data_IF_541014279603
#
_entry.id   IF_541014279603
#
_cell.length_a   1.000
_cell.length_b   1.000
_cell.length_c   1.000
_cell.angle_alpha   90.00
_cell.angle_beta   90.00
_cell.angle_gamma   90.00
#
_symmetry.space_group_name_H-M   'P 1'
#
loop_
_entity.id
_entity.type
_entity.pdbx_description
1 polymer ?
#
# COMPACT_ATOMS: atom_id res chain seq x y z
N UNK A 1 -0.44 -52.88 20.39
CA UNK A 1 -0.24 -51.95 19.06
C UNK A 1 -0.37 -50.81 19.69
N UNK A 2 1.16 -50.35 20.01
CA UNK A 2 1.44 -48.64 21.18
C UNK A 2 0.53 -47.24 19.30
N UNK A 3 -0.24 -46.89 20.06
CA UNK A 3 -0.62 -45.61 19.47
C UNK A 3 0.56 -44.72 19.39
N UNK A 4 1.57 -44.45 19.04
CA UNK A 4 2.39 -42.73 19.08
C UNK A 4 1.55 -41.51 18.54
N UNK A 5 1.05 -40.98 19.37
CA UNK A 5 0.23 -39.78 19.35
C UNK A 5 1.61 -38.53 18.63
N UNK A 6 1.48 -38.54 17.36
CA UNK A 6 2.53 -37.13 17.00
C UNK A 6 1.73 -36.25 17.31
N UNK A 7 2.20 -34.70 18.88
CA UNK A 7 1.65 -33.52 18.58
C UNK A 7 2.88 -32.88 17.53
N UNK A 8 2.16 -32.65 16.88
CA UNK A 8 3.11 -31.49 15.52
C UNK A 8 2.75 -30.46 16.15
N UNK A 9 3.45 -29.93 16.98
CA UNK A 9 3.79 -28.39 17.08
C UNK A 9 4.04 -27.39 16.50
N UNK A 10 2.47 -26.28 16.37
CA UNK A 10 2.70 -25.67 15.31
C UNK A 10 3.01 -24.17 15.85
N UNK A 11 4.80 -24.11 15.40
CA UNK A 11 5.40 -23.50 15.93
C UNK A 11 4.73 -21.91 14.98
N UNK A 12 3.64 -21.50 15.60
CA UNK A 12 2.99 -19.91 15.25
C UNK A 12 4.45 -18.74 15.19
N UNK A 13 5.48 -18.46 14.60
CA UNK A 13 6.58 -17.47 14.67
C UNK A 13 5.60 -16.25 14.80
N UNK A 14 5.17 -15.70 16.03
CA UNK A 14 4.76 -14.60 16.28
C UNK A 14 5.75 -13.51 15.53
N UNK A 15 5.67 -12.50 14.29
CA UNK A 15 5.97 -11.37 14.31
C UNK A 15 5.43 -9.93 15.31
N UNK A 16 6.50 -9.91 15.75
CA UNK A 16 6.16 -8.99 17.25
C UNK A 16 6.32 -7.53 16.24
N UNK A 17 5.09 -7.21 16.26
CA UNK A 17 5.08 -5.42 16.15
C UNK A 17 6.24 -4.72 16.81
N UNK A 18 7.27 -4.06 16.28
CA UNK A 18 8.48 -3.12 16.50
C UNK A 18 7.73 -1.78 16.72
N UNK A 19 8.32 -0.65 17.73
CA UNK A 19 7.38 -0.02 17.88
C UNK A 19 8.68 1.34 18.10
N UNK A 20 8.53 2.95 17.54
CA UNK A 20 9.53 3.67 17.18
C UNK A 20 9.09 4.65 17.19
N UNK A 21 10.01 6.04 17.35
CA UNK A 21 9.35 7.54 17.35
C UNK A 21 9.92 8.18 15.99
N UNK A 22 8.87 8.76 15.35
CA UNK A 22 9.21 9.04 13.63
C UNK A 22 9.84 10.26 14.29
N UNK A 23 10.90 10.72 13.49
CA UNK A 23 11.87 11.80 13.47
C UNK A 23 11.50 12.57 12.22
N UNK A 24 11.50 12.02 10.98
CA UNK A 24 11.32 12.97 10.03
C UNK A 24 10.63 11.77 9.22
N UNK A 25 9.71 12.66 7.88
CA UNK A 25 9.50 11.73 6.59
C UNK A 25 10.60 12.21 5.62
N UNK A 26 11.08 11.79 4.71
CA UNK A 26 12.09 11.71 3.94
C UNK A 26 11.86 12.28 2.71
N UNK A 27 10.88 11.06 1.94
CA UNK A 27 10.36 10.82 1.28
C UNK A 27 9.13 9.73 1.30
N UNK A 28 8.06 9.88 0.41
CA UNK A 28 7.05 9.45 -0.16
C UNK A 28 6.24 7.67 0.39
N UNK A 29 8.12 7.42 1.00
CA UNK A 29 8.05 5.99 1.20
C UNK A 29 9.11 5.72 2.07
N UNK A 30 9.87 6.56 2.72
CA UNK A 30 10.59 6.68 3.34
C UNK A 30 10.59 7.46 4.54
N UNK A 31 10.62 6.61 5.96
CA UNK A 31 10.72 7.42 7.16
C UNK A 31 11.94 7.50 7.78
N UNK A 32 12.64 8.42 8.97
CA UNK A 32 13.36 8.61 9.66
C UNK A 32 13.16 8.34 10.80
N UNK A 33 13.04 6.89 11.70
CA UNK A 33 12.64 6.56 13.22
C UNK A 33 14.02 6.79 14.26
N UNK A 34 13.54 7.05 15.27
CA UNK A 34 14.32 6.69 16.81
C UNK A 34 13.79 5.19 16.94
N UNK A 35 14.55 4.23 17.30
CA UNK A 35 14.63 3.20 18.28
C UNK A 35 15.76 2.86 18.80
N UNK A 36 15.25 2.21 20.35
CA UNK A 36 16.22 2.28 21.81
C UNK A 36 17.51 3.30 21.40
N UNK A 37 17.05 4.44 21.04
CA UNK A 37 18.05 5.56 21.11
C UNK A 37 18.87 5.25 19.80
N UNK A 38 18.94 4.76 18.42
CA UNK A 38 19.30 4.89 17.54
C UNK A 38 18.51 5.02 16.57
N UNK A 39 18.80 6.48 15.51
CA UNK A 39 18.29 6.86 14.15
C UNK A 39 18.66 5.15 13.18
N UNK A 40 16.96 5.22 12.61
CA UNK A 40 17.31 3.94 11.05
C UNK A 40 16.28 4.42 10.25
N UNK A 41 16.11 4.18 8.99
CA UNK A 41 15.33 4.16 7.92
C UNK A 41 14.66 3.48 7.96
N UNK A 42 13.42 3.39 7.45
CA UNK A 42 12.19 2.31 7.40
C UNK A 42 11.74 2.80 6.08
N UNK A 43 11.61 1.87 4.77
CA UNK A 43 11.12 1.57 3.57
C UNK A 43 9.63 1.52 3.72
N UNK A 44 8.77 2.58 3.37
CA UNK A 44 7.06 1.74 3.95
C UNK A 44 6.88 0.83 1.96
N UNK A 45 6.62 -0.76 2.72
CA UNK A 45 6.53 -1.54 1.74
C UNK A 45 5.42 -1.13 0.41
N UNK A 46 5.34 -1.37 -0.68
CA UNK A 46 4.33 -1.14 -1.79
C UNK A 46 4.09 0.09 -2.29
N UNK A 47 4.93 1.27 -2.16
CA UNK A 47 4.79 2.49 -2.24
C UNK A 47 5.58 3.08 -3.06
N UNK A 48 5.22 3.82 -4.16
CA UNK A 48 6.11 3.92 -5.62
C UNK A 48 5.84 5.43 -5.73
N UNK A 49 7.47 5.82 -5.93
CA UNK A 49 7.78 7.41 -5.96
C UNK A 49 7.52 8.07 -6.91
N UNK A 50 6.82 9.09 -7.06
CA UNK A 50 6.74 9.91 -8.03
C UNK A 50 7.62 9.81 -9.47
N UNK A 51 8.73 10.36 -8.37
CA UNK A 51 10.16 10.22 -9.21
C UNK A 51 10.45 9.07 -10.40
N UNK A 52 9.75 8.06 -10.24
CA UNK A 52 10.00 6.19 -10.17
C UNK A 52 8.63 6.11 -10.94
N UNK A 53 7.98 6.86 -10.49
CA UNK A 53 6.40 6.21 -11.55
C UNK A 53 6.67 6.17 -12.77
N UNK A 54 6.29 5.40 -14.12
CA UNK A 54 6.26 5.32 -15.06
C UNK A 54 6.89 7.03 -16.31
N UNK A 55 8.07 6.85 -15.78
CA UNK A 55 8.73 7.70 -16.02
C UNK A 55 9.91 7.27 -17.54
N UNK A 56 9.17 6.45 -18.31
CA UNK A 56 10.19 5.58 -19.84
C UNK A 56 9.71 6.53 -20.72
N UNK A 57 10.51 7.27 -21.59
CA UNK A 57 10.69 7.80 -23.10
C UNK A 57 9.62 7.14 -23.42
N UNK A 58 10.06 5.41 -23.40
CA UNK A 58 8.85 4.74 -24.15
C UNK A 58 7.34 4.57 -24.25
N UNK A 59 6.65 5.53 -23.10
CA UNK A 59 5.33 5.78 -23.22
C UNK A 59 5.03 6.75 -23.60
N UNK A 60 5.79 7.66 -23.52
CA UNK A 60 5.60 9.20 -24.72
C UNK A 60 4.64 10.10 -23.51
N UNK A 61 4.31 9.16 -22.24
CA UNK A 61 3.82 10.24 -21.16
C UNK A 61 4.42 10.93 -19.92
N UNK A 62 4.85 11.98 -20.16
CA UNK A 62 6.31 12.12 -19.09
C UNK A 62 5.76 13.37 -18.70
N UNK A 63 5.07 13.50 -16.96
CA UNK A 63 4.98 14.49 -16.02
C UNK A 63 5.73 15.68 -16.15
N UNK A 64 5.80 16.46 -16.45
CA UNK A 64 6.68 17.46 -15.82
C UNK A 64 7.30 17.80 -14.38
N UNK A 65 8.81 17.95 -14.37
CA UNK A 65 9.33 18.11 -12.82
C UNK A 65 8.73 18.53 -11.61
N UNK A 66 8.27 19.93 -12.12
CA UNK A 66 6.90 20.76 -11.57
C UNK A 66 5.69 20.10 -10.93
N UNK A 67 5.35 19.31 -11.87
CA UNK A 67 3.90 18.63 -11.67
C UNK A 67 4.10 17.60 -10.54
N UNK A 68 5.65 16.94 -10.61
CA UNK A 68 5.21 15.77 -9.89
C UNK A 68 6.17 16.16 -8.26
N UNK A 69 6.52 17.43 -8.37
CA UNK A 69 7.18 18.19 -6.88
C UNK A 69 6.11 18.18 -6.02
N UNK A 70 4.74 19.29 -7.02
CA UNK A 70 3.35 19.45 -6.28
C UNK A 70 2.99 18.02 -5.60
N UNK A 71 2.77 17.14 -6.98
CA UNK A 71 2.09 16.10 -6.40
C UNK A 71 3.01 15.16 -4.89
N UNK A 72 4.02 15.11 -4.94
CA UNK A 72 5.30 14.86 -3.94
C UNK A 72 5.20 15.56 -2.58
N UNK A 73 4.83 16.95 -3.03
CA UNK A 73 4.28 18.20 -1.44
C UNK A 73 3.64 17.46 -0.89
N UNK A 74 1.89 17.82 -1.65
CA UNK A 74 0.90 17.53 -1.22
C UNK A 74 0.77 15.77 -0.43
N UNK A 75 1.57 14.86 -1.04
CA UNK A 75 1.29 13.63 -0.62
C UNK A 75 2.46 13.22 0.92
N UNK A 76 3.72 14.37 0.88
CA UNK A 76 4.22 14.36 2.18
C UNK A 76 3.73 15.04 3.04
N UNK A 77 3.02 16.36 3.26
CA UNK A 77 1.57 17.04 3.80
C UNK A 77 0.90 16.29 4.74
N UNK A 78 0.24 15.20 3.43
CA UNK A 78 -0.83 14.36 4.05
C UNK A 78 -0.23 13.18 5.16
N UNK A 79 1.37 12.64 4.87
CA UNK A 79 1.17 11.66 5.71
C UNK A 79 1.99 11.80 6.86
N UNK A 80 2.52 13.45 6.72
CA UNK A 80 3.30 14.25 8.12
C UNK A 80 1.74 14.90 9.26
N UNK A 81 0.59 14.26 8.54
CA UNK A 81 -0.40 14.75 9.56
C UNK A 81 -1.04 13.58 10.33
N UNK A 82 -0.81 12.75 8.58
CA UNK A 82 -1.29 11.09 9.85
C UNK A 82 0.06 10.87 10.83
N UNK A 83 1.52 11.18 10.56
CA UNK A 83 2.29 10.68 11.51
C UNK A 83 3.00 11.71 11.66
N UNK A 84 2.50 12.69 12.85
CA UNK A 84 3.28 13.91 13.23
C UNK A 84 4.76 13.54 13.23
N UNK A 85 5.85 14.33 13.42
CA UNK A 85 7.00 14.51 14.07
C UNK A 85 6.99 14.02 15.93
N UNK A 86 7.56 13.00 16.38
CA UNK A 86 8.09 12.96 17.85
C UNK A 86 6.91 11.54 18.00
N UNK A 87 5.50 11.38 17.39
CA UNK A 87 4.87 10.52 17.04
C UNK A 87 5.26 9.17 17.51
N UNK A 88 4.78 7.93 18.34
CA UNK A 88 4.78 6.69 18.07
C UNK A 88 4.32 6.01 17.05
N UNK A 89 4.99 5.46 16.18
CA UNK A 89 4.40 4.01 15.46
C UNK A 89 5.10 2.78 16.23
N UNK A 90 3.91 1.66 15.41
CA UNK A 90 3.91 0.67 15.32
C UNK A 90 4.35 0.02 13.94
N UNK A 91 4.86 -1.23 14.04
CA UNK A 91 5.22 -1.55 12.54
C UNK A 91 5.50 -3.13 12.40
N UNK A 92 5.69 -3.56 11.60
CA UNK A 92 6.21 -5.40 11.05
C UNK A 92 7.42 -5.07 10.43
N UNK A 93 8.28 -5.52 9.88
CA UNK A 93 9.28 -5.64 8.76
C UNK A 93 8.10 -6.86 8.52
N UNK A 94 8.60 -6.53 7.02
CA UNK A 94 7.94 -7.61 5.69
C UNK A 94 9.35 -8.47 5.50
N UNK A 95 10.12 -7.38 5.00
CA UNK A 95 11.92 -7.85 4.20
C UNK A 95 12.64 -6.95 4.56
N UNK A 96 13.78 -7.77 4.44
CA UNK A 96 15.44 -6.53 4.72
C UNK A 96 16.05 -6.97 3.39
N UNK A 97 16.63 -5.87 2.53
CA UNK A 97 17.32 -6.43 1.41
C UNK A 97 18.87 -6.64 2.14
N UNK A 98 19.74 -6.75 1.58
CA UNK A 98 21.13 -7.16 1.35
C UNK A 98 22.31 -6.41 2.39
N UNK A 99 21.53 -4.83 2.31
CA UNK A 99 22.10 -3.94 3.19
C UNK A 99 21.99 -3.92 4.13
N UNK A 100 20.37 -4.15 4.81
CA UNK A 100 19.54 -4.20 6.16
C UNK A 100 18.41 -2.95 6.08
N UNK A 101 18.59 -2.40 4.83
CA UNK A 101 17.07 -1.84 4.87
C UNK A 101 15.93 -2.59 4.97
N UNK A 102 15.19 -1.54 5.63
CA UNK A 102 13.82 -2.41 6.20
C UNK A 102 12.55 -2.19 6.20
N UNK A 103 11.98 -3.27 5.02
CA UNK A 103 10.58 -2.73 4.04
C UNK A 103 9.53 -2.90 5.52
N UNK A 104 8.35 -2.24 5.51
CA UNK A 104 7.95 -2.29 6.77
C UNK A 104 6.50 -1.46 6.26
N UNK A 105 5.73 -2.48 7.05
CA UNK A 105 3.97 -2.01 7.19
C UNK A 105 3.96 -1.45 8.59
N UNK A 106 3.68 -0.59 8.18
CA UNK A 106 3.18 0.51 9.54
C UNK A 106 1.77 -0.07 10.21
N UNK A 107 1.41 -0.47 11.74
CA UNK A 107 0.12 -0.88 12.03
C UNK A 107 -0.84 0.06 12.45
N UNK A 108 -0.35 1.50 12.23
CA UNK A 108 -0.77 2.21 12.95
C UNK A 108 -1.81 3.13 11.87
N UNK A 109 -3.38 2.82 11.83
CA UNK A 109 -4.06 3.23 11.09
C UNK A 109 -4.07 1.87 9.22
N UNK A 110 -3.09 1.19 9.42
CA UNK A 110 -2.64 0.38 7.99
C UNK A 110 -1.45 1.74 6.95
N UNK A 111 -1.06 2.40 7.39
CA UNK A 111 -0.55 3.14 6.89
C UNK A 111 -0.74 3.19 5.56
N UNK A 112 0.68 2.30 4.75
CA UNK A 112 0.10 1.88 3.72
C UNK A 112 -0.46 1.87 2.54
N UNK A 113 -1.64 0.83 3.35
CA UNK A 113 -2.74 1.01 2.68
C UNK A 113 -3.70 2.28 2.38
N UNK A 114 -3.88 2.69 3.71
CA UNK A 114 -4.36 4.13 3.82
C UNK A 114 -3.89 5.50 3.12
N UNK A 115 -2.85 5.52 2.74
CA UNK A 115 -2.45 6.42 2.03
C UNK A 115 -2.66 6.19 0.36
N UNK A 116 -2.23 5.07 0.05
CA UNK A 116 -2.94 4.53 -1.35
C UNK A 116 -4.18 4.58 -1.62
N UNK A 117 -5.54 4.35 -0.44
CA UNK A 117 -6.96 4.25 -0.33
C UNK A 117 -7.39 5.92 -0.70
N UNK A 118 -6.39 7.07 0.11
CA UNK A 118 -7.12 8.22 0.23
C UNK A 118 -6.28 8.92 -1.02
N UNK A 119 -5.86 8.54 -1.85
CA UNK A 119 -4.95 9.10 -3.34
C UNK A 119 -4.25 10.13 -2.88
N UNK A 120 -3.11 9.37 -2.29
CA UNK A 120 -2.22 10.30 -1.86
C UNK A 120 -0.45 9.59 -2.08
N UNK A 121 -1.25 8.36 -2.73
CA UNK A 121 0.25 7.78 -2.87
C UNK A 121 -0.30 6.66 -4.43
N UNK A 122 1.02 6.45 -4.78
CA UNK A 122 1.07 5.22 -5.57
C UNK A 122 1.48 3.96 -5.49
N UNK A 123 0.69 2.69 -6.04
CA UNK A 123 1.13 1.58 -5.46
C UNK A 123 2.31 1.01 -6.06
N UNK A 124 3.55 0.66 -5.95
CA UNK A 124 4.29 -0.09 -6.65
C UNK A 124 4.12 -1.80 -7.04
N UNK A 125 3.88 -1.97 -7.61
CA UNK A 125 3.33 -3.87 -8.32
C UNK A 125 4.56 -4.62 -8.18
N UNK A 126 5.78 -3.66 -8.36
CA UNK A 126 6.85 -4.59 -8.48
C UNK A 126 7.30 -4.71 -7.53
N UNK A 127 7.42 -3.85 -6.34
CA UNK A 127 8.20 -4.23 -4.93
C UNK A 127 8.17 -5.82 -4.12
N UNK A 128 9.06 -6.59 -4.25
CA UNK A 128 9.45 -7.75 -3.74
C UNK A 128 9.04 -8.03 -2.63
N UNK A 129 9.44 -6.92 -1.81
CA UNK A 129 8.81 -7.06 -0.49
C UNK A 129 7.91 -7.21 0.25
N UNK A 130 6.40 -6.96 -0.86
CA UNK A 130 5.16 -6.81 -0.95
C UNK A 130 4.41 -7.94 -0.94
N UNK A 131 3.74 -8.47 -0.11
CA UNK A 131 2.97 -9.99 -0.06
C UNK A 131 2.47 -9.94 -0.92
N UNK A 132 1.98 -10.86 -1.97
CA UNK A 132 0.93 -10.70 -2.80
C UNK A 132 -0.75 -10.02 -2.37
N UNK A 133 -1.16 -10.67 -1.14
CA UNK A 133 -2.36 -10.09 -0.49
C UNK A 133 -2.55 -8.62 -0.20
N UNK A 134 -1.70 -8.07 0.26
CA UNK A 134 -1.11 -6.73 0.30
C UNK A 134 -1.39 -6.06 -1.05
N UNK A 135 -0.42 -6.94 -1.56
CA UNK A 135 -0.19 -5.83 -3.19
C UNK A 135 -1.70 -5.96 -3.96
N UNK A 136 -2.45 -6.87 -3.67
CA UNK A 136 -3.79 -6.81 -4.45
C UNK A 136 -4.65 -5.87 -4.03
N UNK A 137 -4.60 -5.58 -2.13
CA UNK A 137 -5.63 -5.29 -1.65
C UNK A 137 -5.29 -3.59 -1.73
N UNK A 138 -3.65 -3.10 -2.20
CA UNK A 138 -3.44 -1.65 -2.41
C UNK A 138 -3.79 -1.10 -3.79
N UNK A 139 -3.49 -1.97 -4.64
CA UNK A 139 -3.97 -2.22 -6.25
C UNK A 139 -5.65 -1.32 -6.12
N UNK A 140 -6.65 -2.20 -5.39
CA UNK A 140 -8.14 -1.98 -4.93
C UNK A 140 -8.39 -0.85 -4.63
N UNK A 141 -7.28 -0.17 -3.75
CA UNK A 141 -7.49 0.56 -3.51
C UNK A 141 -7.27 1.91 -3.99
N UNK A 142 -6.15 1.87 -4.85
CA UNK A 142 -5.73 3.13 -6.07
C UNK A 142 -6.45 2.96 -6.68
N UNK A 143 -7.08 2.10 -7.26
CA UNK A 143 -8.36 2.08 -8.43
C UNK A 143 -9.81 2.81 -7.74
N UNK A 144 -10.18 2.62 -6.59
CA UNK A 144 -11.51 3.55 -5.33
C UNK A 144 -10.69 4.73 -5.75
N UNK A 145 -9.80 5.13 -5.05
CA UNK A 145 -9.32 5.96 -5.18
C UNK A 145 -9.35 6.90 -6.84
N UNK A 146 -8.84 6.56 -7.58
CA UNK A 146 -8.97 7.01 -8.81
C UNK A 146 -9.87 7.24 -9.50
N UNK A 147 -11.14 6.32 -9.16
CA UNK A 147 -12.57 6.09 -9.54
C UNK A 147 -13.11 7.09 -9.00
N UNK A 148 -13.24 7.48 -7.99
CA UNK A 148 -13.85 8.21 -6.96
C UNK A 148 -13.23 9.88 -7.05
N UNK A 149 -12.17 10.08 -7.59
CA UNK A 149 -11.27 11.50 -7.50
C UNK A 149 -10.98 11.75 -6.13
N UNK A 150 -10.44 10.63 -5.63
CA UNK A 150 -10.08 11.38 -3.87
C UNK A 150 -8.28 11.70 -4.01
N UNK A 151 -8.05 12.21 -3.11
CA UNK A 151 -6.94 12.92 -2.79
C UNK A 151 -6.35 13.39 -4.30
N UNK A 152 -4.80 12.81 -4.40
CA UNK A 152 -4.45 14.02 -6.10
C UNK A 152 -4.86 13.03 -7.16
N UNK A 153 -5.78 12.36 -7.15
CA UNK A 153 -6.58 11.79 -8.08
C UNK A 153 -7.51 13.04 -8.69
N UNK A 154 -8.31 13.67 -7.67
CA UNK A 154 -9.28 14.38 -7.91
C UNK A 154 -8.89 16.07 -8.29
N UNK A 155 -7.53 16.17 -8.43
CA UNK A 155 -6.91 17.27 -7.90
C UNK A 155 -6.19 17.44 -8.94
N UNK A 156 -5.17 16.26 -10.06
CA UNK A 156 -4.10 16.50 -10.38
C UNK A 156 -4.43 15.23 -11.81
N UNK A 157 -4.63 15.94 -12.93
CA UNK A 157 -4.67 14.88 -14.24
C UNK A 157 -3.64 14.22 -14.28
N UNK A 158 -2.22 14.59 -13.90
CA UNK A 158 -0.54 13.61 -13.95
C UNK A 158 -0.87 12.86 -13.51
N UNK A 159 -1.47 11.99 -11.91
CA UNK A 159 -1.83 10.88 -11.43
C UNK A 159 -1.96 9.81 -12.53
N UNK A 160 -3.42 10.28 -13.54
CA UNK A 160 -3.08 9.43 -14.46
C UNK A 160 -2.19 8.61 -15.91
N UNK A 161 -1.43 9.58 -15.63
CA UNK A 161 0.24 9.25 -16.08
C UNK A 161 1.31 8.80 -15.38
N UNK A 162 1.42 8.87 -14.26
CA UNK A 162 2.24 8.24 -13.42
C UNK A 162 1.44 6.50 -13.24
N UNK A 163 0.43 6.09 -13.30
CA UNK A 163 -0.21 5.10 -13.42
C UNK A 163 0.66 3.69 -13.73
N UNK A 164 1.03 2.78 -13.51
CA UNK A 164 1.19 1.29 -14.59
C UNK A 164 0.02 0.67 -15.20
N UNK A 165 -0.13 1.26 -16.00
CA UNK A 165 -1.63 0.81 -16.82
C UNK A 165 -1.17 -1.06 -17.42
N UNK A 166 -0.32 -1.61 -16.99
CA UNK A 166 0.20 -2.82 -17.31
C UNK A 166 -0.45 -3.70 -16.37
N UNK A 167 -0.63 -3.21 -15.15
CA UNK A 167 -0.91 -3.93 -14.01
C UNK A 167 -2.41 -4.01 -13.57
N UNK A 168 -3.27 -4.73 -14.03
CA UNK A 168 -4.94 -4.91 -13.47
C UNK A 168 -4.16 -5.57 -11.99
N UNK A 169 -5.57 -5.60 -11.15
CA UNK A 169 -5.59 -5.70 -9.89
C UNK A 169 -5.96 -7.44 -10.17
N UNK A 170 -5.33 -8.41 -9.71
CA UNK A 170 -5.89 -9.94 -10.01
C UNK A 170 -6.92 -9.93 -8.56
N UNK A 171 -8.15 -9.93 -8.59
CA UNK A 171 -8.75 -10.04 -7.27
C UNK A 171 -10.03 -8.97 -7.16
N UNK A 172 -11.11 -9.54 -7.89
CA UNK A 172 -12.62 -8.90 -8.47
C UNK A 172 -12.26 -7.58 -8.77
N UNK A 173 -12.70 -7.80 -10.67
CA UNK A 173 -12.84 -6.62 -11.10
C UNK A 173 -14.41 -6.18 -11.28
N UNK A 174 -13.92 -4.62 -11.29
CA UNK A 174 -14.81 -3.55 -11.17
C UNK A 174 -15.31 -3.49 -12.72
N UNK A 175 -14.53 -4.82 -13.45
CA UNK A 175 -15.09 -4.59 -14.99
C UNK A 175 -16.74 -4.10 -14.78
N UNK A 176 -17.52 -3.90 -15.62
CA UNK A 176 -19.24 -4.32 -15.71
C UNK A 176 -19.27 -5.77 -16.50
N UNK A 177 -19.18 -7.03 -15.67
CA UNK A 177 -19.35 -7.80 -15.77
C UNK A 177 -20.30 -8.48 -14.89
N UNK A 178 -21.57 -8.54 -15.26
CA UNK A 178 -22.17 -8.87 -13.89
C UNK A 178 -21.91 -9.69 -12.97
N UNK A 179 -22.21 -9.19 -11.43
CA UNK A 179 -22.05 -9.97 -10.04
C UNK A 179 -22.76 -11.36 -10.17
N UNK A 180 -22.15 -12.36 -11.09
CA UNK A 180 -23.06 -13.67 -10.62
C UNK A 180 -23.02 -14.38 -9.59
N UNK A 181 -22.63 -13.36 -8.32
CA UNK A 181 -22.67 -13.82 -6.79
C UNK A 181 -23.88 -13.17 -6.47
N UNK A 182 -24.27 -12.00 -6.75
CA UNK A 182 -25.27 -10.82 -6.24
C UNK A 182 -27.28 -11.27 -7.29
N UNK A 183 -26.21 -11.79 -8.38
CA UNK A 183 -27.28 -12.43 -9.01
C UNK A 183 -28.09 -13.62 -8.96
N UNK A 184 -27.33 -14.45 -8.15
CA UNK A 184 -27.55 -15.65 -7.52
C UNK A 184 -28.07 -15.59 -6.75
N UNK A 185 -27.66 -14.96 -5.40
CA UNK A 185 -28.21 -14.66 -3.89
C UNK A 185 -29.88 -13.44 -4.67
N UNK A 186 -29.92 -12.79 -5.15
CA UNK A 186 -31.05 -12.25 -6.03
C UNK A 186 -32.19 -13.19 -6.43
N UNK A 187 -31.49 -14.06 -7.24
CA UNK A 187 -32.75 -15.42 -8.23
C UNK A 187 -32.93 -16.12 -6.66
N UNK A 188 -32.20 -16.26 -5.60
CA UNK A 188 -32.80 -17.14 -4.50
C UNK A 188 -33.61 -16.22 -3.52
N UNK A 189 -33.25 -15.28 -3.50
CA UNK A 189 -34.51 -13.92 -2.52
C UNK A 189 -35.98 -14.43 -3.47
N UNK A 190 -35.71 -14.47 -4.67
CA UNK A 190 -37.22 -14.32 -5.44
C UNK A 190 -37.75 -15.76 -5.69
N UNK A 191 -36.53 -17.07 -5.21
CA UNK A 191 -37.31 -18.16 -5.21
C UNK A 191 -38.12 -18.78 -3.90
N UNK A 192 -37.92 -17.72 -3.03
CA UNK A 192 -38.45 -18.32 -1.63
C UNK A 192 -39.63 -18.39 -1.51
N UNK A 193 -40.82 -18.99 -1.37
CA UNK A 193 -42.65 -18.80 -1.43
C UNK A 193 -42.73 -17.47 -0.10
N UNK A 194 -43.07 -16.55 -0.39
CA UNK A 194 -43.82 -15.56 0.73
C UNK A 194 -44.67 -16.30 1.71
#
# INVERSE_FOLDING_TARGET
MKKTVLLMALSISLTLAQSAKVVEIISENTLKVEENGAEKKLHLSGIELFSKANNTKENNITVNPNEREALKKEALSYIEKMLPKGSTLQYITVSKDKFGIQYVWIDNHELNYKIIRDGFALTNPEDPSLPSGFRNRMLIAQNYAKEKGIGLWGKHKEMSALENQNVVACGCGFTRKRDVASDTLKRLQESLPN
#
